data_IF_001384517803
#
_entry.id   IF_001384517803
#
_cell.length_a   1.000
_cell.length_b   1.000
_cell.length_c   1.000
_cell.angle_alpha   90.00
_cell.angle_beta   90.00
_cell.angle_gamma   90.00
#
_symmetry.space_group_name_H-M   'P 1'
#
loop_
_entity.id
_entity.type
_entity.pdbx_description
1 polymer ?
#
# COMPACT_ATOMS: atom_id res chain seq x y z
N UNK A 1 19.01 4.96 20.46
CA UNK A 1 18.47 4.11 20.14
C UNK A 1 18.25 2.82 21.41
N UNK A 2 18.76 2.91 22.34
CA UNK A 2 17.91 2.22 23.35
C UNK A 2 17.01 3.03 24.40
N UNK A 3 16.98 3.71 24.64
CA UNK A 3 15.85 4.66 25.24
C UNK A 3 14.61 4.75 24.46
N UNK A 4 14.69 4.86 23.26
CA UNK A 4 13.60 4.55 22.40
C UNK A 4 12.50 2.80 22.16
N UNK A 5 13.48 1.67 22.61
CA UNK A 5 12.75 0.99 22.85
C UNK A 5 12.32 0.60 24.39
N UNK A 6 12.23 1.33 25.19
CA UNK A 6 12.10 1.22 26.63
C UNK A 6 10.78 1.74 26.85
N UNK A 7 10.81 3.02 26.05
CA UNK A 7 9.91 3.78 25.77
C UNK A 7 8.21 2.99 25.03
N UNK A 8 8.80 2.16 24.41
CA UNK A 8 7.52 1.30 22.92
C UNK A 8 7.70 0.07 24.24
N UNK A 9 8.13 -0.61 24.79
CA UNK A 9 7.45 -1.73 26.42
C UNK A 9 6.92 -0.85 27.34
N UNK A 10 7.42 0.39 27.48
CA UNK A 10 6.83 0.75 28.88
C UNK A 10 4.94 1.12 28.27
N UNK A 11 5.08 1.76 27.09
CA UNK A 11 3.74 2.21 26.59
C UNK A 11 2.89 0.89 26.46
N UNK A 12 3.69 -0.14 25.87
CA UNK A 12 2.80 -1.56 25.39
C UNK A 12 1.99 -2.21 27.27
N UNK A 13 3.45 -2.19 27.90
CA UNK A 13 3.00 -2.43 29.32
C UNK A 13 1.84 -1.99 29.91
N UNK A 14 1.34 -0.63 30.07
CA UNK A 14 0.79 0.43 30.21
C UNK A 14 -0.80 -0.01 29.15
N UNK A 15 -0.89 -0.36 27.85
CA UNK A 15 -1.59 -0.86 27.06
C UNK A 15 -2.42 -2.14 27.50
N UNK A 16 -1.98 -2.89 28.15
CA UNK A 16 -2.08 -4.38 28.91
C UNK A 16 -3.23 -4.12 30.44
N UNK A 17 -3.07 -3.29 30.64
CA UNK A 17 -3.90 -2.73 32.11
C UNK A 17 -5.25 -2.42 31.90
N UNK A 18 -5.76 -2.37 30.78
CA UNK A 18 -7.41 -2.49 30.29
C UNK A 18 -7.72 -3.89 29.89
N UNK A 19 -8.15 -4.46 30.99
CA UNK A 19 -8.73 -5.83 31.02
C UNK A 19 -10.55 -6.10 30.96
N UNK A 20 -10.99 -4.72 31.00
CA UNK A 20 -12.94 -4.74 30.95
C UNK A 20 -12.80 -3.53 29.85
N UNK A 21 -12.27 -3.86 28.45
CA UNK A 21 -13.17 -2.87 26.49
C UNK A 21 -13.75 -4.23 26.22
N UNK A 22 -14.40 -5.04 26.47
CA UNK A 22 -15.73 -6.08 25.71
C UNK A 22 -16.21 -5.57 23.80
N UNK A 23 -15.62 -4.25 23.86
CA UNK A 23 -15.27 -3.74 22.45
C UNK A 23 -14.36 -4.53 21.50
N UNK A 24 -14.81 -5.08 20.97
CA UNK A 24 -13.61 -6.09 19.97
C UNK A 24 -14.22 -4.72 18.48
N UNK A 25 -13.05 -4.13 18.06
CA UNK A 25 -12.90 -3.65 16.87
C UNK A 25 -12.93 -4.85 15.64
N UNK A 26 -14.25 -4.67 15.19
CA UNK A 26 -14.63 -5.77 14.03
C UNK A 26 -14.56 -4.47 12.96
N UNK A 27 -13.93 -4.86 11.79
CA UNK A 27 -13.71 -4.36 10.47
C UNK A 27 -15.10 -4.40 9.92
N UNK A 28 -15.91 -4.23 9.46
CA UNK A 28 -17.12 -4.45 8.87
C UNK A 28 -17.63 -4.97 7.48
N UNK A 29 -16.32 -4.62 6.82
CA UNK A 29 -15.73 -4.87 5.51
C UNK A 29 -14.81 -6.43 5.81
N UNK A 30 -14.71 -6.74 6.73
CA UNK A 30 -14.06 -8.31 6.59
C UNK A 30 -14.81 -9.35 7.54
N UNK A 31 -15.18 -10.20 6.40
CA UNK A 31 -16.27 -11.23 6.75
C UNK A 31 -15.67 -12.21 7.77
N UNK A 32 -14.84 -12.97 7.17
CA UNK A 32 -14.30 -13.56 8.27
C UNK A 32 -12.76 -13.02 8.45
N UNK A 33 -12.43 -13.83 9.43
CA UNK A 33 -11.12 -13.79 10.77
C UNK A 33 -9.97 -13.98 9.23
N UNK A 34 -9.99 -14.69 8.58
CA UNK A 34 -8.46 -15.50 7.12
C UNK A 34 -8.45 -13.79 6.41
N UNK A 35 -9.52 -12.71 6.14
CA UNK A 35 -9.36 -12.57 5.51
C UNK A 35 -8.36 -11.22 5.54
N UNK A 36 -7.83 -11.18 6.70
CA UNK A 36 -6.53 -10.56 7.11
C UNK A 36 -5.02 -10.74 6.79
N UNK A 37 -5.30 -12.42 6.45
CA UNK A 37 -4.28 -13.17 5.84
C UNK A 37 -4.02 -13.13 4.00
N UNK A 38 -4.74 -12.93 3.07
CA UNK A 38 -4.91 -12.60 2.11
C UNK A 38 -4.45 -11.33 1.45
N UNK A 39 -3.77 -10.25 2.10
CA UNK A 39 -3.25 -9.38 1.32
C UNK A 39 -1.87 -8.74 2.03
N UNK A 40 -1.30 -8.56 0.54
CA UNK A 40 0.38 -8.40 1.46
C UNK A 40 0.61 -7.03 1.90
N UNK A 41 1.12 -7.08 2.89
CA UNK A 41 0.93 -5.47 3.80
C UNK A 41 2.19 -4.59 3.30
N UNK A 42 3.36 -5.20 2.69
CA UNK A 42 4.29 -4.67 2.40
C UNK A 42 4.34 -4.64 0.66
N UNK A 43 3.20 -4.90 -0.24
CA UNK A 43 2.94 -4.78 -1.16
C UNK A 43 2.04 -3.12 -1.73
N UNK A 44 2.78 -2.13 -2.15
CA UNK A 44 2.86 -0.89 -1.97
C UNK A 44 0.95 -0.79 -3.05
N UNK A 45 0.75 -1.61 -3.32
CA UNK A 45 -1.17 -1.58 -4.35
C UNK A 45 -2.09 -2.03 -3.55
N UNK A 46 -1.66 -3.10 -2.54
CA UNK A 46 -2.81 -2.94 -1.40
C UNK A 46 -3.52 -2.53 -1.11
N UNK A 47 -4.83 -2.33 -1.11
CA UNK A 47 -5.73 -1.17 -0.29
C UNK A 47 -6.00 -1.48 1.26
N UNK A 48 -5.08 -1.00 1.97
CA UNK A 48 -4.87 -0.69 3.04
C UNK A 48 -4.86 0.64 3.39
N UNK A 49 -5.01 1.27 4.78
CA UNK A 49 -4.60 2.38 4.91
C UNK A 49 -3.23 2.64 6.45
N UNK A 50 -2.26 3.12 5.32
CA UNK A 50 -1.21 2.68 5.71
C UNK A 50 -0.47 4.15 6.15
N UNK A 51 0.49 4.61 7.43
CA UNK A 51 1.61 5.96 7.60
C UNK A 51 2.56 5.39 7.17
N UNK A 52 3.42 5.98 6.46
CA UNK A 52 4.70 5.54 5.85
C UNK A 52 5.82 6.95 6.76
N UNK A 53 7.00 6.74 7.19
CA UNK A 53 7.91 7.08 7.78
C UNK A 53 9.49 6.64 7.09
N UNK A 54 10.01 6.91 6.29
CA UNK A 54 11.13 6.79 5.27
C UNK A 54 12.20 8.15 5.32
N UNK A 55 12.92 7.51 5.92
CA UNK A 55 14.94 8.49 6.01
C UNK A 55 15.70 7.66 4.87
N UNK A 56 16.81 8.39 4.32
CA UNK A 56 17.49 7.93 3.65
C UNK A 56 16.52 7.06 1.70
N UNK A 57 15.88 7.84 1.51
CA UNK A 57 15.14 7.08 0.24
C UNK A 57 15.40 8.28 -0.97
N UNK A 58 15.84 7.66 -2.24
CA UNK A 58 16.09 8.21 -2.98
C UNK A 58 14.95 8.53 -4.05
N UNK A 59 14.58 9.94 -3.99
CA UNK A 59 13.27 10.11 -4.91
C UNK A 59 13.66 11.19 -6.21
N UNK A 60 14.84 11.78 -6.16
CA UNK A 60 15.70 12.19 -7.18
C UNK A 60 15.46 11.23 -8.55
N UNK A 61 15.76 10.09 -9.03
CA UNK A 61 15.77 9.38 -9.97
C UNK A 61 14.48 8.75 -10.24
N UNK A 62 12.95 9.02 -9.54
CA UNK A 62 11.91 8.67 -9.71
C UNK A 62 11.38 10.45 -10.46
N UNK A 63 11.19 11.32 -9.67
CA UNK A 63 10.85 12.35 -9.16
C UNK A 63 11.23 13.06 -11.18
N UNK A 64 12.76 13.40 -10.79
CA UNK A 64 13.12 13.75 -12.65
C UNK A 64 13.07 13.10 -13.69
N UNK A 65 12.58 11.49 -13.16
CA UNK A 65 11.61 10.66 -14.45
C UNK A 65 10.55 11.33 -14.88
N UNK A 66 9.68 11.44 -13.91
CA UNK A 66 8.20 12.29 -14.17
C UNK A 66 8.31 13.74 -14.90
N UNK A 67 8.90 14.11 -14.06
CA UNK A 67 8.88 16.28 -14.57
C UNK A 67 10.85 16.11 -14.48
N UNK A 68 11.43 15.85 -16.23
CA UNK A 68 12.87 16.00 -16.24
C UNK A 68 13.44 17.62 -15.85
N UNK A 69 12.45 18.44 -16.60
CA UNK A 69 12.09 19.64 -16.91
C UNK A 69 12.37 20.85 -15.29
N UNK A 70 11.87 19.90 -13.79
CA UNK A 70 11.52 20.39 -13.11
C UNK A 70 12.61 21.24 -12.29
N UNK A 71 12.89 22.16 -11.55
CA UNK A 71 14.16 22.18 -10.65
C UNK A 71 13.78 21.86 -9.68
N UNK A 72 13.82 20.70 -9.28
CA UNK A 72 14.20 19.78 -7.81
C UNK A 72 14.85 20.10 -7.28
N UNK A 73 14.56 20.26 -5.79
CA UNK A 73 15.46 20.82 -4.41
C UNK A 73 15.92 19.56 -3.65
N UNK A 74 16.50 18.36 -4.18
CA UNK A 74 16.45 17.18 -3.50
C UNK A 74 17.26 16.90 -2.51
N UNK A 75 18.28 18.06 -1.91
CA UNK A 75 19.46 18.65 -1.17
C UNK A 75 18.48 18.92 0.47
N UNK A 76 17.57 19.15 0.21
CA UNK A 76 17.07 20.11 1.58
C UNK A 76 15.92 19.17 1.59
N UNK A 77 15.79 18.18 1.38
CA UNK A 77 15.01 16.68 2.06
C UNK A 77 15.62 16.15 2.57
N UNK A 78 15.25 15.58 3.96
CA UNK A 78 15.27 14.97 5.47
C UNK A 78 14.27 14.26 5.42
N UNK A 79 13.15 14.19 5.30
CA UNK A 79 12.19 12.78 5.68
C UNK A 79 11.18 12.53 4.38
N UNK A 80 10.12 11.45 4.24
CA UNK A 80 9.56 11.36 3.83
C UNK A 80 8.47 10.60 4.52
N UNK A 81 7.02 11.13 4.44
CA UNK A 81 6.01 10.69 4.90
C UNK A 81 4.86 10.11 4.02
N UNK A 82 4.25 9.57 3.95
CA UNK A 82 2.93 9.02 2.63
C UNK A 82 1.80 8.50 3.93
N UNK A 83 0.53 9.08 3.82
CA UNK A 83 -0.48 8.72 3.76
C UNK A 83 -1.32 8.23 3.23
N UNK A 84 -2.32 6.77 3.47
CA UNK A 84 -2.44 6.30 2.46
C UNK A 84 -3.82 6.25 3.32
N UNK A 85 -4.78 6.18 2.95
CA UNK A 85 -6.52 5.84 3.05
C UNK A 85 -6.70 5.38 1.80
N UNK A 86 -7.38 3.75 2.27
CA UNK A 86 -7.82 2.98 1.08
C UNK A 86 -8.33 1.73 1.95
N UNK A 87 -10.06 1.56 1.20
CA UNK A 87 -10.58 1.13 1.61
C UNK A 87 -11.62 -0.54 0.18
N UNK A 88 -11.51 -1.56 0.65
CA UNK A 88 -12.47 -2.75 -0.69
C UNK A 88 -13.85 -2.73 -0.22
N UNK A 89 -14.70 -2.42 -0.99
CA UNK A 89 -16.13 -3.22 -0.53
C UNK A 89 -16.64 -4.02 -1.61
N UNK A 90 -17.17 -4.49 -0.96
CA UNK A 90 -17.70 -6.25 -1.63
C UNK A 90 -18.88 -5.97 -2.11
N UNK A 91 -19.80 -6.29 -3.68
CA UNK A 91 -21.18 -6.04 -3.93
C UNK A 91 -21.29 -7.57 -3.80
N UNK A 92 -20.74 -8.49 -3.65
CA UNK A 92 -20.96 -10.01 -3.79
C UNK A 92 -20.17 -11.02 -2.97
N UNK A 93 -20.43 -11.68 -1.83
CA UNK A 93 -19.72 -12.71 -1.59
C UNK A 93 -20.06 -14.10 -0.77
N UNK A 94 -19.46 -14.89 -1.69
CA UNK A 94 -20.15 -16.00 -0.79
C UNK A 94 -18.57 -16.76 0.00
N UNK A 95 -18.55 -18.53 -0.26
CA UNK A 95 -17.60 -19.07 0.48
C UNK A 95 -16.22 -19.24 -0.91
N UNK A 96 -16.59 -19.39 -1.87
CA UNK A 96 -16.12 -19.77 -3.39
C UNK A 96 -15.64 -18.39 -3.93
N UNK A 97 -16.06 -16.89 -4.21
CA UNK A 97 -15.72 -16.19 -4.61
C UNK A 97 -16.62 -14.79 -4.35
N UNK A 98 -15.64 -14.29 -4.40
CA UNK A 98 -16.10 -12.43 -4.34
C UNK A 98 -15.75 -11.59 -5.23
N UNK A 99 -16.68 -10.53 -5.28
CA UNK A 99 -16.59 -9.01 -6.32
C UNK A 99 -17.24 -7.96 -5.65
N UNK A 100 -15.52 -7.16 -6.02
CA UNK A 100 -15.97 -5.51 -5.60
C UNK A 100 -15.30 -4.91 -6.24
N UNK A 101 -15.14 -3.49 -5.12
CA UNK A 101 -14.21 -2.41 -5.74
C UNK A 101 -13.29 -2.00 -4.41
N UNK A 102 -11.98 -1.43 -4.53
CA UNK A 102 -10.85 -1.09 -4.07
C UNK A 102 -11.08 0.79 -4.12
N UNK A 103 -10.99 1.49 -3.08
CA UNK A 103 -10.44 3.12 -3.76
C UNK A 103 -9.72 3.62 -2.67
N UNK A 104 -8.62 4.36 -3.34
CA UNK A 104 -7.58 4.98 -2.21
C UNK A 104 -6.97 6.12 -2.52
N UNK A 105 -6.07 6.29 -1.95
CA UNK A 105 -6.13 8.06 -1.63
C UNK A 105 -4.57 8.35 -1.02
N UNK A 106 -3.40 8.27 -1.60
CA UNK A 106 -2.15 8.85 -1.08
C UNK A 106 -1.85 10.02 -1.40
N UNK A 107 -1.31 10.55 -0.23
CA UNK A 107 -0.45 11.46 0.00
C UNK A 107 0.49 11.46 0.90
N UNK A 108 1.87 12.26 -0.02
CA UNK A 108 2.67 12.05 0.07
C UNK A 108 4.24 13.66 0.31
N UNK A 109 4.14 13.52 1.40
CA UNK A 109 5.08 14.77 1.89
C UNK A 109 6.80 14.52 2.25
N UNK A 110 7.49 15.33 1.85
CA UNK A 110 8.52 16.06 1.84
C UNK A 110 8.52 16.71 2.90
N UNK A 111 9.66 16.27 4.19
CA UNK A 111 10.16 17.02 5.01
C UNK A 111 11.41 17.77 4.62
N UNK A 112 11.39 18.92 4.66
CA UNK A 112 12.92 19.70 4.89
C UNK A 112 14.16 19.59 5.92
N UNK A 113 14.73 20.06 5.50
CA UNK A 113 15.83 20.33 6.66
C UNK A 113 15.54 21.62 7.54
N UNK A 114 15.06 22.81 6.63
CA UNK A 114 14.76 24.10 7.29
C UNK A 114 13.49 23.60 8.07
N UNK A 115 12.68 22.78 8.25
CA UNK A 115 11.47 22.10 9.45
C UNK A 115 10.05 22.42 8.28
N UNK A 116 9.90 22.66 6.95
CA UNK A 116 9.16 23.31 6.07
C UNK A 116 8.72 21.57 5.61
N UNK A 117 7.33 21.31 5.67
CA UNK A 117 6.84 20.26 4.98
C UNK A 117 5.81 20.28 3.33
N UNK A 118 6.15 19.78 2.54
CA UNK A 118 6.00 20.17 1.57
C UNK A 118 5.02 19.01 0.38
N UNK A 119 3.46 19.10 0.25
CA UNK A 119 2.89 18.11 -0.26
C UNK A 119 3.04 17.77 -1.73
N UNK A 120 3.66 17.55 -2.06
CA UNK A 120 4.51 16.56 -3.45
C UNK A 120 3.98 16.21 -4.37
N UNK A 121 3.28 15.04 -3.56
CA UNK A 121 2.26 14.19 -4.83
C UNK A 121 0.76 13.91 -3.91
N UNK A 122 0.12 13.20 -4.79
CA UNK A 122 -1.68 13.04 -4.68
C UNK A 122 -1.67 11.86 -5.37
N UNK A 123 -1.61 10.87 -5.06
CA UNK A 123 -2.50 10.06 -5.97
C UNK A 123 -4.03 9.10 -5.57
N UNK A 124 -4.79 8.98 -6.37
CA UNK A 124 -6.06 8.37 -6.05
C UNK A 124 -5.60 7.21 -7.31
N UNK A 125 -6.48 5.90 -6.58
CA UNK A 125 -6.26 4.78 -7.14
C UNK A 125 -7.93 4.40 -6.97
N UNK A 126 -7.69 3.47 -7.86
CA UNK A 126 -9.72 2.48 -8.38
C UNK A 126 -9.54 1.47 -8.56
N UNK A 127 -9.66 0.38 -8.50
CA UNK A 127 -9.91 -0.63 -8.78
C UNK A 127 -11.16 -1.54 -8.97
N UNK A 128 -11.69 -2.65 -9.97
CA UNK A 128 -12.79 -3.62 -9.68
C UNK A 128 -12.04 -4.92 -9.62
N UNK A 129 -12.00 -6.22 -8.34
CA UNK A 129 -11.76 -7.13 -8.74
C UNK A 129 -12.40 -8.16 -8.61
N UNK A 130 -11.96 -9.47 -8.40
CA UNK A 130 -12.72 -10.72 -8.46
C UNK A 130 -11.59 -11.36 -7.47
N UNK A 131 -12.18 -12.23 -6.42
CA UNK A 131 -11.27 -13.01 -5.78
C UNK A 131 -12.00 -14.36 -5.44
N UNK A 132 -10.94 -15.49 -6.08
CA UNK A 132 -11.63 -16.90 -5.75
C UNK A 132 -10.72 -17.29 -4.73
N UNK A 133 -11.11 -17.75 -3.26
CA UNK A 133 -10.88 -18.56 -2.69
C UNK A 133 -11.16 -19.72 -2.49
N UNK A 134 -9.69 -20.58 -2.41
CA UNK A 134 -9.35 -21.99 -2.48
C UNK A 134 -9.89 -22.79 -1.26
N UNK A 135 -9.84 -21.85 -0.56
CA UNK A 135 -9.94 -23.01 1.12
C UNK A 135 -11.39 -23.72 1.06
N UNK A 136 -12.22 -23.66 0.22
CA UNK A 136 -13.54 -24.52 -0.18
C UNK A 136 -13.86 -24.94 -0.80
N UNK A 137 -12.64 -24.97 -2.01
CA UNK A 137 -12.96 -25.52 -3.31
C UNK A 137 -12.02 -26.95 -2.70
N UNK A 138 -10.80 -26.71 -1.93
CA UNK A 138 -10.15 -27.19 -2.48
C UNK A 138 -9.20 -27.36 -1.17
N UNK A 139 -9.30 -27.08 0.21
CA UNK A 139 -8.72 -27.14 1.20
C UNK A 139 -7.49 -26.20 1.27
N UNK A 140 -7.37 -25.53 0.51
CA UNK A 140 -5.76 -24.70 0.28
C UNK A 140 -5.98 -23.41 0.61
N UNK A 141 -5.21 -22.78 1.56
CA UNK A 141 -5.17 -21.44 1.98
C UNK A 141 -4.77 -20.56 1.08
N UNK A 142 -5.04 -20.76 0.01
CA UNK A 142 -5.30 -19.61 -1.34
C UNK A 142 -6.66 -18.91 -1.58
N UNK A 143 -6.11 -17.51 -1.86
CA UNK A 143 -6.37 -16.65 -2.69
C UNK A 143 -5.85 -16.15 -3.85
N UNK A 144 -6.81 -16.25 -5.13
CA UNK A 144 -6.06 -15.75 -6.85
C UNK A 144 -7.08 -14.45 -6.31
N UNK A 145 -6.85 -13.25 -6.53
CA UNK A 145 -7.53 -12.16 -7.03
C UNK A 145 -7.16 -11.92 -8.84
N UNK A 146 -8.14 -11.51 -9.76
CA UNK A 146 -8.27 -11.11 -10.65
C UNK A 146 -8.95 -9.83 -10.40
N UNK A 147 -7.97 -8.48 -10.71
CA UNK A 147 -8.35 -7.66 -11.17
C UNK A 147 -8.05 -6.97 -12.48
N UNK A 148 -9.81 -6.87 -13.40
CA UNK A 148 -9.68 -6.81 -14.97
C UNK A 148 -9.24 -4.74 -14.85
N UNK A 149 -9.12 -4.03 -14.14
CA UNK A 149 -9.16 -2.75 -14.23
C UNK A 149 -9.11 -2.01 -13.04
N UNK A 150 -8.33 -1.63 -13.12
CA UNK A 150 -6.97 -0.76 -12.14
C UNK A 150 -6.87 0.45 -12.63
N UNK A 151 -7.46 1.71 -12.27
CA UNK A 151 -6.83 3.41 -12.88
C UNK A 151 -5.83 3.57 -11.32
N UNK A 152 -4.97 4.14 -11.48
CA UNK A 152 -3.89 5.02 -11.10
C UNK A 152 -4.04 5.95 -11.74
N UNK A 153 -4.19 7.20 -10.75
CA UNK A 153 -3.71 8.47 -11.08
C UNK A 153 -3.32 9.65 -10.29
N UNK A 154 -1.90 9.97 -10.73
CA UNK A 154 -1.22 10.49 -9.93
C UNK A 154 -0.27 12.11 -10.26
N UNK A 155 -0.94 13.30 -9.58
CA UNK A 155 -0.39 14.47 -9.55
C UNK A 155 0.08 15.38 -8.56
N UNK A 156 1.26 15.53 -9.11
CA UNK A 156 2.16 16.52 -8.47
C UNK A 156 1.85 17.83 -7.72
N UNK A 157 1.91 18.43 -6.90
CA UNK A 157 1.37 19.95 -6.38
C UNK A 157 2.68 20.29 -6.13
N UNK A 158 3.28 20.47 -4.66
CA UNK A 158 4.00 21.78 -4.35
C UNK A 158 5.33 20.86 -4.38
N UNK A 159 6.20 20.08 -5.26
CA UNK A 159 7.34 19.14 -4.92
C UNK A 159 8.45 20.51 -6.40
N UNK A 160 7.91 21.30 -6.57
CA UNK A 160 9.06 22.18 -7.13
C UNK A 160 8.32 23.86 -6.87
N UNK A 161 9.98 24.02 -6.83
CA UNK A 161 10.54 25.70 -6.61
C UNK A 161 9.69 26.57 -7.39
N UNK A 162 8.11 26.61 -7.38
CA UNK A 162 7.19 27.81 -7.71
C UNK A 162 7.23 28.08 -9.20
N UNK A 163 7.52 26.73 -9.83
CA UNK A 163 7.18 26.98 -11.50
C UNK A 163 5.97 26.14 -12.01
N UNK A 164 4.52 27.19 -12.00
CA UNK A 164 3.27 27.41 -11.93
C UNK A 164 3.22 26.36 -13.30
N UNK A 165 4.19 26.45 -14.14
CA UNK A 165 3.41 26.01 -16.03
C UNK A 165 3.96 24.32 -15.94
N UNK A 166 4.20 23.46 -15.01
CA UNK A 166 4.73 22.27 -15.10
C UNK A 166 3.31 21.34 -14.77
N UNK A 167 2.84 20.78 -15.76
CA UNK A 167 1.33 19.99 -16.44
C UNK A 167 1.91 18.69 -16.09
N UNK A 168 2.26 18.43 -14.89
CA UNK A 168 2.86 17.12 -14.42
C UNK A 168 2.00 15.93 -13.80
N UNK A 169 1.77 14.83 -14.19
CA UNK A 169 0.69 13.86 -13.66
C UNK A 169 0.95 12.57 -14.58
N UNK A 170 0.49 11.44 -14.48
CA UNK A 170 0.81 10.00 -14.73
C UNK A 170 -0.42 9.56 -14.28
N UNK A 171 -1.18 8.97 -15.59
CA UNK A 171 -2.22 8.24 -15.29
C UNK A 171 -2.33 7.08 -15.94
N UNK A 172 -2.51 5.79 -15.27
CA UNK A 172 -2.03 4.29 -16.17
C UNK A 172 -3.71 3.71 -15.55
N UNK A 173 -4.01 2.59 -16.32
CA UNK A 173 -5.04 1.48 -16.69
C UNK A 173 -3.83 0.19 -16.65
N UNK A 174 -4.38 -0.94 -15.81
CA UNK A 174 -3.96 -1.86 -15.51
C UNK A 174 -4.84 -3.08 -15.41
N UNK A 175 -4.63 -4.57 -16.02
CA UNK A 175 -4.53 -5.13 -15.48
C UNK A 175 -4.11 -6.34 -14.82
N UNK A 176 -4.37 -6.59 -13.61
CA UNK A 176 -3.91 -7.59 -13.08
C UNK A 176 -4.20 -9.31 -12.62
N UNK A 177 -3.32 -10.28 -12.18
CA UNK A 177 -3.57 -11.13 -11.35
C UNK A 177 -2.54 -11.55 -10.53
N UNK A 178 -3.24 -11.60 -9.32
CA UNK A 178 -2.19 -11.97 -8.07
C UNK A 178 -3.13 -13.02 -7.07
N UNK A 179 -1.43 -13.44 -6.52
CA UNK A 179 -1.97 -15.10 -5.61
C UNK A 179 -1.73 -14.39 -3.77
N UNK A 180 -2.35 -15.03 -3.14
CA UNK A 180 -1.85 -15.08 -2.04
C UNK A 180 -2.21 -16.06 -1.20
N UNK A 181 -0.79 -16.87 -0.51
CA UNK A 181 -1.04 -18.12 -0.12
C UNK A 181 -0.86 -18.07 1.67
N UNK A 182 -1.35 -18.60 2.72
CA UNK A 182 -1.87 -18.30 3.98
C UNK A 182 -1.02 -19.72 4.70
N UNK A 183 0.39 -19.52 5.49
CA UNK A 183 0.12 -20.31 6.41
C UNK A 183 1.14 -20.24 7.65
N UNK A 184 0.37 -20.67 8.63
CA UNK A 184 0.82 -20.33 9.99
C UNK A 184 0.63 -19.00 10.10
N UNK A 185 1.62 -18.35 10.68
CA UNK A 185 1.63 -16.31 10.75
C UNK A 185 2.45 -16.16 8.82
N UNK A 186 2.38 -16.50 8.35
CA UNK A 186 3.08 -16.22 6.92
C UNK A 186 2.00 -15.80 5.90
N UNK A 187 2.08 -14.73 5.04
CA UNK A 187 1.42 -14.28 3.69
C UNK A 187 2.09 -14.59 2.83
N UNK A 188 2.49 -15.20 1.96
CA UNK A 188 3.27 -15.31 0.97
C UNK A 188 2.77 -15.23 -0.37
N UNK A 189 2.53 -14.19 -1.49
CA UNK A 189 1.95 -13.16 -2.42
C UNK A 189 3.12 -13.24 -3.22
N UNK A 190 2.33 -12.92 -4.78
CA UNK A 190 2.71 -12.18 -5.64
C UNK A 190 2.18 -12.05 -7.06
N UNK A 191 2.41 -11.91 -8.23
CA UNK A 191 1.43 -11.32 -9.03
C UNK A 191 1.62 -10.74 -10.27
N UNK A 192 1.30 -10.27 -11.35
CA UNK A 192 0.90 -9.60 -12.63
C UNK A 192 0.73 -8.45 -12.65
N UNK A 193 1.29 -7.49 -13.48
CA UNK A 193 0.04 -6.65 -13.76
C UNK A 193 0.30 -6.29 -15.31
N UNK A 194 -0.45 -6.16 -16.22
CA UNK A 194 -0.49 -5.61 -17.73
C UNK A 194 -1.18 -3.97 -17.86
N UNK A 195 -0.20 -3.05 -18.15
CA UNK A 195 -1.30 -1.99 -18.07
C UNK A 195 -1.50 -1.79 -19.82
N UNK A 196 -2.55 -1.40 -20.14
CA UNK A 196 -3.18 -0.94 -21.39
C UNK A 196 -3.25 0.37 -21.89
N UNK A 197 -3.77 1.28 -21.12
CA UNK A 197 -3.87 2.30 -21.38
C UNK A 197 -3.22 3.41 -20.21
N UNK A 198 -2.32 4.43 -20.67
CA UNK A 198 -1.31 4.94 -20.27
C UNK A 198 -1.33 6.54 -20.56
N UNK A 199 -0.95 7.56 -19.81
CA UNK A 199 -1.00 8.97 -20.26
C UNK A 199 -0.44 9.69 -19.21
N UNK A 200 0.92 10.18 -20.06
CA UNK A 200 2.16 11.26 -18.94
C UNK A 200 3.23 10.01 -19.52
N UNK A 201 4.27 10.79 -18.58
CA UNK A 201 5.92 10.68 -19.14
C UNK A 201 6.60 9.45 -18.36
N UNK A 202 6.23 8.52 -18.06
CA UNK A 202 6.09 7.21 -17.05
C UNK A 202 5.49 6.16 -17.04
N UNK A 203 5.03 5.28 -18.19
CA UNK A 203 3.85 4.41 -18.14
C UNK A 203 4.60 3.27 -17.85
N UNK A 204 4.31 2.67 -16.50
CA UNK A 204 4.78 1.34 -15.93
C UNK A 204 3.96 0.39 -17.16
N UNK A 205 4.62 -0.24 -18.32
CA UNK A 205 4.09 -1.40 -18.98
C UNK A 205 3.83 -2.36 -18.14
N UNK A 206 5.07 -3.02 -17.42
CA UNK A 206 4.27 -4.42 -16.78
C UNK A 206 5.34 -4.76 -15.22
N UNK A 207 4.67 -4.99 -14.69
CA UNK A 207 4.92 -5.47 -13.22
C UNK A 207 4.93 -7.02 -12.83
N UNK A 208 5.68 -7.57 -12.24
CA UNK A 208 6.06 -8.87 -11.62
C UNK A 208 6.53 -8.78 -10.57
N UNK A 209 5.60 -9.13 -9.22
CA UNK A 209 5.99 -9.25 -8.17
C UNK A 209 5.68 -10.26 -7.31
N UNK A 210 6.44 -10.51 -6.04
CA UNK A 210 7.14 -11.50 -5.13
C UNK A 210 6.86 -10.92 -3.99
N UNK A 211 6.11 -11.21 -2.90
CA UNK A 211 6.52 -10.57 -1.34
C UNK A 211 6.04 -11.59 -0.11
N UNK A 212 6.75 -11.93 0.63
CA UNK A 212 6.38 -12.20 2.00
C UNK A 212 5.97 -11.27 3.31
N UNK A 213 4.95 -11.75 4.36
CA UNK A 213 4.99 -11.39 5.09
C UNK A 213 5.20 -12.44 6.59
N UNK A 214 5.80 -11.85 7.64
CA UNK A 214 5.55 -12.58 9.12
C UNK A 214 4.60 -11.44 9.56
N UNK A 215 3.84 -12.25 10.68
CA UNK A 215 2.63 -11.44 11.72
C UNK A 215 2.59 -12.03 12.75
N UNK A 216 3.23 -11.23 13.78
CA UNK A 216 3.56 -11.41 14.90
C UNK A 216 2.35 -10.73 15.99
N UNK A 217 0.92 -11.50 16.22
CA UNK A 217 0.04 -11.10 17.15
C UNK A 217 0.69 -10.31 18.50
N UNK A 218 0.54 -9.44 18.59
CA UNK A 218 0.88 -8.37 20.18
C UNK A 218 -0.48 -8.18 20.67
N UNK A 219 -1.93 -8.29 20.24
CA UNK A 219 -3.01 -7.77 21.12
C UNK A 219 -3.83 -7.48 19.91
N UNK A 220 -4.93 -8.05 20.15
CA UNK A 220 -6.07 -8.70 19.52
C UNK A 220 -5.84 -8.47 17.51
N UNK A 221 -6.09 -7.59 17.67
CA UNK A 221 -6.36 -7.29 16.13
C UNK A 221 -4.98 -6.41 15.45
N UNK A 222 -4.09 -5.58 17.19
CA UNK A 222 -2.55 -5.41 16.60
C UNK A 222 -1.86 -6.33 16.82
N UNK A 223 -0.78 -6.60 15.60
CA UNK A 223 0.30 -7.36 15.10
C UNK A 223 1.48 -6.14 14.37
N UNK A 224 2.11 -7.21 15.37
CA UNK A 224 3.87 -6.60 14.02
C UNK A 224 3.82 -7.31 13.07
N UNK A 225 3.74 -6.34 12.01
CA UNK A 225 4.76 -7.32 11.39
C UNK A 225 5.56 -6.91 10.21
N UNK A 226 6.39 -7.70 9.64
CA UNK A 226 7.67 -7.45 9.05
C UNK A 226 7.85 -8.18 7.47
N UNK A 227 8.15 -7.74 6.73
CA UNK A 227 8.15 -8.68 4.84
C UNK A 227 9.05 -7.81 4.06
N UNK A 228 9.33 -8.35 2.86
CA UNK A 228 9.71 -7.86 1.66
C UNK A 228 8.57 -8.41 0.82
N UNK A 229 8.87 -6.85 0.28
CA UNK A 229 8.22 -7.23 -1.62
C UNK A 229 9.81 -6.30 -2.32
N UNK A 230 9.19 -7.49 -3.61
CA UNK A 230 10.10 -7.47 -4.62
C UNK A 230 9.40 -7.14 -5.75
N UNK A 231 9.80 -6.25 -6.97
CA UNK A 231 9.06 -6.26 -7.98
C UNK A 231 10.07 -5.97 -9.14
N UNK A 232 9.65 -6.50 -10.28
CA UNK A 232 10.67 -6.07 -11.59
C UNK A 232 9.58 -5.41 -12.27
N UNK A 233 9.89 -4.44 -12.87
CA UNK A 233 9.05 -3.43 -13.60
C UNK A 233 9.84 -2.91 -14.98
N UNK A 234 8.77 -3.15 -15.98
CA UNK A 234 9.08 -2.80 -17.68
C UNK A 234 8.54 -1.54 -17.25
N UNK A 235 9.15 -0.41 -17.51
CA UNK A 235 8.74 0.66 -18.14
C UNK A 235 8.86 1.04 -19.97
#
# INVERSE_FOLDING_TARGET
>A
MKKIIFLFMIFGLNLYSQTNLDYEFKNPFRVYETDKYYMGWQDPRAFIVRLLFAKNFNVEKNLTKISPEANWDFKSVSLYVEGKVASEIMFYRNKYFSVGMGAGMEISILGRKNGLFDVYDFSGQFDLFLDLWLQNLTGINLKIRFIPMYHQSTHLVDGFKGDVHIRSGSSYEFAAISVYYYINNFTIYGGWEFSYNTVGNSPQIFRLHTGFDYRLPLYKEINFITGINLAVILD
#
